data_IF_196494994962
#
_entry.id   IF_196494994962
#
_cell.length_a   1.000
_cell.length_b   1.000
_cell.length_c   1.000
_cell.angle_alpha   90.00
_cell.angle_beta   90.00
_cell.angle_gamma   90.00
#
_symmetry.space_group_name_H-M   'P 1'
#
loop_
_entity.id
_entity.type
_entity.pdbx_description
1 polymer ?
#
# COMPACT_ATOMS: atom_id res chain seq x y z
N UNK A 1 -42.47 -26.21 18.29
CA UNK A 1 -41.22 -26.55 17.38
C UNK A 1 -40.98 -25.20 16.94
N UNK A 2 -39.61 -24.67 17.35
CA UNK A 2 -39.57 -23.41 16.93
C UNK A 2 -37.80 -23.87 16.21
N UNK A 3 -37.30 -23.96 14.98
CA UNK A 3 -36.31 -24.52 14.20
C UNK A 3 -35.08 -23.88 14.95
N UNK A 4 -33.52 -24.88 15.18
CA UNK A 4 -32.23 -23.92 15.61
C UNK A 4 -32.23 -23.09 14.52
N UNK A 5 -31.90 -22.00 15.00
CA UNK A 5 -31.18 -20.97 14.60
C UNK A 5 -29.76 -21.70 14.55
N UNK A 6 -29.40 -21.98 13.11
CA UNK A 6 -28.27 -21.77 12.69
C UNK A 6 -27.37 -21.96 12.81
N UNK A 7 -25.80 -22.43 12.96
CA UNK A 7 -24.60 -21.38 12.58
C UNK A 7 -23.89 -22.84 11.84
N UNK A 8 -23.00 -21.65 10.61
CA UNK A 8 -22.06 -22.59 10.10
C UNK A 8 -20.68 -23.20 10.77
N UNK A 9 -20.26 -22.12 11.72
CA UNK A 9 -19.30 -22.70 12.83
C UNK A 9 -19.85 -22.05 14.55
N UNK A 10 -19.77 -23.09 14.99
CA UNK A 10 -20.60 -22.94 16.40
C UNK A 10 -19.71 -23.11 17.45
N UNK A 11 -19.15 -22.27 17.81
CA UNK A 11 -18.10 -22.39 19.59
C UNK A 11 -19.03 -22.29 20.92
N UNK A 12 -18.86 -23.45 21.00
CA UNK A 12 -19.62 -23.32 22.46
C UNK A 12 -18.72 -24.04 24.11
N UNK A 13 -17.73 -24.06 23.69
CA UNK A 13 -16.76 -23.94 24.43
C UNK A 13 -15.99 -22.71 25.56
N UNK A 14 -15.75 -22.92 26.74
CA UNK A 14 -15.51 -21.94 27.43
C UNK A 14 -14.07 -21.55 27.19
N UNK A 15 -13.00 -22.39 26.12
CA UNK A 15 -11.70 -22.27 26.02
C UNK A 15 -11.70 -21.64 24.76
N UNK A 16 -10.25 -21.34 24.10
CA UNK A 16 -10.26 -21.01 23.21
C UNK A 16 -10.24 -21.63 21.58
N UNK A 17 -10.63 -20.93 21.01
CA UNK A 17 -11.13 -21.19 19.54
C UNK A 17 -10.34 -20.05 18.41
N UNK A 18 -9.22 -20.36 17.49
CA UNK A 18 -8.81 -19.83 16.85
C UNK A 18 -9.01 -20.44 15.41
N UNK A 19 -9.66 -19.33 14.37
CA UNK A 19 -10.14 -19.83 13.09
C UNK A 19 -9.33 -19.07 12.08
N UNK A 20 -8.24 -19.72 11.41
CA UNK A 20 -7.38 -18.48 10.69
C UNK A 20 -7.46 -19.40 8.78
N UNK A 21 -7.23 -18.21 8.35
CA UNK A 21 -7.52 -18.65 6.74
C UNK A 21 -8.30 -19.57 6.31
N UNK A 22 -9.52 -19.39 6.74
CA UNK A 22 -10.96 -19.53 6.35
C UNK A 22 -11.41 -18.95 5.69
N UNK A 23 -12.49 -19.52 4.59
CA UNK A 23 -13.48 -18.77 3.71
C UNK A 23 -14.62 -19.40 4.40
N UNK A 24 -15.78 -18.61 5.21
CA UNK A 24 -17.15 -19.04 5.50
C UNK A 24 -17.92 -18.02 4.53
N UNK A 25 -18.53 -19.21 3.59
CA UNK A 25 -19.75 -18.64 3.00
C UNK A 25 -20.63 -19.42 2.65
N UNK A 26 -21.91 -18.23 1.90
CA UNK A 26 -23.26 -18.99 1.81
C UNK A 26 -23.70 -20.09 3.11
N UNK A 27 -23.36 -19.90 4.08
CA UNK A 27 -23.80 -20.04 5.48
C UNK A 27 -24.82 -19.57 5.88
N UNK A 28 -25.81 -20.09 6.94
CA UNK A 28 -27.49 -19.08 7.34
C UNK A 28 -28.13 -20.29 8.03
N UNK A 29 -29.20 -19.56 8.64
CA UNK A 29 -30.47 -20.17 9.29
C UNK A 29 -31.53 -19.84 7.93
N UNK A 30 -32.61 -20.41 8.05
CA UNK A 30 -33.52 -20.41 6.86
C UNK A 30 -33.95 -18.87 7.29
N UNK A 31 -34.58 -17.73 6.42
CA UNK A 31 -34.99 -16.40 7.04
C UNK A 31 -34.26 -15.45 7.20
N UNK A 32 -32.55 -15.76 7.08
CA UNK A 32 -31.95 -15.05 7.22
C UNK A 32 -31.44 -14.25 8.95
N UNK A 33 -32.10 -15.78 9.87
CA UNK A 33 -31.82 -15.71 11.28
C UNK A 33 -30.84 -16.60 11.69
N UNK A 34 -29.55 -16.90 11.32
CA UNK A 34 -28.55 -17.62 11.64
C UNK A 34 -27.21 -17.01 12.12
N UNK A 35 -26.36 -17.53 12.04
CA UNK A 35 -25.23 -16.67 12.12
C UNK A 35 -23.81 -17.71 11.00
N UNK A 36 -22.83 -16.88 10.44
CA UNK A 36 -21.90 -17.96 9.96
C UNK A 36 -21.37 -18.42 10.64
N UNK A 37 -20.45 -17.51 11.39
CA UNK A 37 -19.84 -18.21 12.92
C UNK A 37 -20.31 -17.28 13.89
N UNK A 38 -20.66 -18.42 14.99
CA UNK A 38 -21.24 -18.18 16.12
C UNK A 38 -20.22 -18.52 17.85
N UNK A 39 -19.86 -17.75 18.35
CA UNK A 39 -19.31 -17.70 19.39
C UNK A 39 -20.39 -17.45 20.67
N UNK A 40 -20.69 -18.70 21.36
CA UNK A 40 -21.37 -18.84 22.52
C UNK A 40 -20.55 -18.70 24.01
N UNK A 41 -19.43 -18.96 24.12
CA UNK A 41 -18.47 -19.12 25.28
C UNK A 41 -17.53 -19.18 24.98
N UNK A 42 -16.45 -18.89 25.90
CA UNK A 42 -14.65 -18.67 26.09
C UNK A 42 -14.32 -17.17 24.70
N UNK A 43 -13.42 -17.86 23.82
CA UNK A 43 -12.86 -16.70 23.32
C UNK A 43 -12.64 -17.39 21.41
N UNK A 44 -13.24 -16.79 21.07
CA UNK A 44 -12.57 -16.48 19.45
C UNK A 44 -12.02 -16.09 18.87
N UNK A 45 -10.87 -16.60 18.29
CA UNK A 45 -10.11 -15.26 17.01
C UNK A 45 -10.60 -15.75 15.50
N UNK A 46 -10.48 -14.99 15.08
CA UNK A 46 -11.34 -14.48 13.69
C UNK A 46 -10.00 -13.85 12.68
N UNK A 47 -8.97 -14.61 12.33
CA UNK A 47 -7.39 -14.24 11.86
C UNK A 47 -7.66 -14.61 10.42
N UNK A 48 -6.90 -13.66 9.59
CA UNK A 48 -6.43 -13.91 8.31
C UNK A 48 -7.80 -14.59 7.24
N UNK A 49 -9.21 -14.43 7.78
CA UNK A 49 -10.40 -15.27 7.37
C UNK A 49 -11.40 -14.18 6.94
N UNK A 50 -12.27 -14.78 5.59
CA UNK A 50 -13.14 -14.19 5.10
C UNK A 50 -14.57 -15.02 5.80
N UNK A 51 -15.47 -14.06 5.85
CA UNK A 51 -16.89 -14.36 6.13
C UNK A 51 -17.51 -13.56 5.49
N UNK A 52 -18.21 -13.87 4.27
CA UNK A 52 -18.75 -13.47 3.03
C UNK A 52 -19.99 -14.06 2.71
N UNK A 53 -20.79 -13.33 1.87
CA UNK A 53 -21.96 -13.90 1.72
C UNK A 53 -23.19 -14.88 2.46
N UNK A 54 -23.10 -14.52 3.41
CA UNK A 54 -23.79 -15.53 4.00
C UNK A 54 -25.38 -15.26 4.78
N UNK A 55 -25.92 -15.90 4.62
CA UNK A 55 -27.59 -15.31 4.91
C UNK A 55 -27.65 -15.92 6.61
N UNK A 56 -27.25 -14.52 7.52
CA UNK A 56 -27.44 -14.62 8.21
C UNK A 56 -26.82 -13.62 9.03
N UNK A 57 -26.68 -13.11 9.84
CA UNK A 57 -25.27 -12.51 10.98
C UNK A 57 -23.53 -12.99 10.45
N UNK A 58 -22.93 -12.17 9.83
CA UNK A 58 -21.37 -12.93 9.55
C UNK A 58 -20.98 -13.23 10.66
N UNK A 59 -20.41 -12.56 12.03
CA UNK A 59 -19.88 -13.45 12.87
C UNK A 59 -20.87 -12.97 14.38
N UNK A 60 -21.55 -13.86 15.41
CA UNK A 60 -22.26 -13.41 16.56
C UNK A 60 -21.38 -13.78 17.23
N UNK A 61 -21.27 -12.98 18.71
CA UNK A 61 -20.63 -13.23 20.07
C UNK A 61 -21.80 -12.98 21.29
N UNK A 62 -22.15 -14.01 21.93
CA UNK A 62 -22.98 -13.68 23.32
C UNK A 62 -22.26 -12.64 24.29
N UNK A 63 -22.82 -12.20 25.21
CA UNK A 63 -22.37 -11.42 26.28
C UNK A 63 -21.33 -12.33 27.61
N UNK A 64 -21.36 -13.35 27.75
CA UNK A 64 -20.46 -14.31 28.25
C UNK A 64 -19.13 -14.40 27.36
N UNK A 65 -18.67 -13.74 26.21
CA UNK A 65 -17.79 -15.06 25.28
C UNK A 65 -16.73 -13.22 24.86
N UNK A 66 -16.00 -13.64 24.10
CA UNK A 66 -14.92 -12.23 23.71
C UNK A 66 -14.77 -13.17 22.23
N UNK A 67 -14.65 -11.75 21.29
CA UNK A 67 -14.21 -12.08 19.64
C UNK A 67 -13.03 -11.21 19.50
N UNK A 68 -12.28 -11.73 18.93
CA UNK A 68 -11.49 -11.02 18.07
C UNK A 68 -11.24 -11.53 16.57
N UNK A 69 -11.31 -10.41 15.55
CA UNK A 69 -11.48 -9.89 14.33
C UNK A 69 -10.14 -9.48 14.26
N UNK A 70 -9.00 -9.91 13.50
CA UNK A 70 -7.70 -9.63 13.11
C UNK A 70 -7.16 -9.74 11.50
N UNK A 71 -6.81 -9.15 10.20
CA UNK A 71 -6.57 -9.22 9.54
C UNK A 71 -7.42 -9.61 8.45
N UNK A 72 -8.83 -9.33 9.01
CA UNK A 72 -10.10 -10.59 8.04
C UNK A 72 -10.79 -9.69 7.35
N UNK A 73 -11.44 -10.27 6.97
CA UNK A 73 -12.89 -9.43 5.86
C UNK A 73 -13.76 -10.30 6.06
N UNK A 74 -14.95 -9.16 6.45
CA UNK A 74 -16.85 -9.36 6.91
C UNK A 74 -17.79 -8.70 5.55
N UNK A 75 -17.99 -9.38 4.95
CA UNK A 75 -18.21 -9.16 3.68
C UNK A 75 -20.02 -9.62 3.00
N UNK A 76 -20.71 -8.76 2.78
CA UNK A 76 -21.77 -8.85 1.68
C UNK A 76 -22.71 -9.83 2.34
N UNK A 77 -22.75 -9.88 4.09
CA UNK A 77 -23.32 -10.84 4.73
C UNK A 77 -25.08 -10.01 4.68
N UNK A 78 -26.26 -10.77 5.02
CA UNK A 78 -27.61 -10.69 5.08
C UNK A 78 -28.39 -10.90 6.20
N UNK A 79 -28.44 -10.26 7.11
CA UNK A 79 -28.97 -10.26 8.48
C UNK A 79 -30.64 -10.01 8.09
N UNK A 80 -31.79 -10.69 8.68
CA UNK A 80 -33.19 -10.16 8.82
C UNK A 80 -32.59 -8.93 10.25
N UNK A 81 -32.55 -9.61 11.87
CA UNK A 81 -32.16 -9.17 12.72
C UNK A 81 -30.17 -8.66 13.13
N UNK A 82 -30.18 -8.10 14.03
CA UNK A 82 -29.34 -7.65 14.88
C UNK A 82 -28.31 -6.73 13.86
N UNK A 83 -27.15 -7.36 13.50
CA UNK A 83 -25.83 -7.23 12.24
C UNK A 83 -25.78 -7.91 11.05
N UNK A 84 -25.62 -7.07 10.29
CA UNK A 84 -25.11 -8.15 8.95
C UNK A 84 -23.47 -8.34 9.35
N UNK A 85 -22.87 -7.60 9.48
CA UNK A 85 -21.53 -7.86 9.58
C UNK A 85 -21.31 -8.35 11.00
N UNK A 86 -21.44 -7.76 12.09
CA UNK A 86 -20.61 -8.25 13.14
C UNK A 86 -21.55 -7.79 14.65
N UNK A 87 -22.32 -9.13 15.19
CA UNK A 87 -23.27 -8.75 16.65
C UNK A 87 -21.89 -9.10 17.45
N UNK A 88 -21.92 -8.22 18.37
CA UNK A 88 -21.44 -8.48 19.83
C UNK A 88 -21.97 -8.47 20.81
N UNK A 89 -22.34 -8.85 21.52
CA UNK A 89 -22.96 -8.76 23.43
C UNK A 89 -21.84 -8.92 24.05
N UNK A 90 -21.14 -9.32 24.05
CA UNK A 90 -19.51 -9.80 24.94
C UNK A 90 -18.16 -8.44 24.50
N UNK A 91 -17.35 -8.51 24.65
CA UNK A 91 -16.23 -7.77 24.47
C UNK A 91 -16.00 -8.04 22.73
N UNK A 92 -15.79 -6.86 21.92
CA UNK A 92 -14.83 -6.95 20.86
C UNK A 92 -13.84 -5.96 20.33
N UNK A 93 -13.40 -6.96 20.00
CA UNK A 93 -11.73 -6.39 19.21
C UNK A 93 -11.73 -6.68 17.68
N UNK A 94 -11.72 -5.59 16.54
CA UNK A 94 -11.58 -5.25 15.81
C UNK A 94 -10.26 -5.20 14.51
N UNK A 95 -9.38 -5.18 14.74
CA UNK A 95 -8.16 -4.90 13.89
C UNK A 95 -7.52 -5.19 12.52
N UNK A 96 -7.10 -4.50 11.75
CA UNK A 96 -6.44 -4.32 11.05
C UNK A 96 -7.23 -5.47 9.68
N UNK A 97 -8.84 -5.08 9.77
CA UNK A 97 -9.93 -5.57 9.39
C UNK A 97 -10.95 -4.78 8.61
N UNK A 98 -11.02 -5.59 7.32
CA UNK A 98 -12.57 -4.70 6.73
C UNK A 98 -13.92 -5.53 6.54
N UNK A 99 -14.54 -4.72 6.96
CA UNK A 99 -16.01 -4.68 7.27
C UNK A 99 -16.86 -4.18 5.98
N UNK A 100 -17.13 -4.49 5.03
CA UNK A 100 -17.86 -4.30 3.87
C UNK A 100 -19.10 -4.35 3.21
N UNK A 101 -19.83 -3.88 2.95
CA UNK A 101 -20.97 -4.53 1.80
C UNK A 101 -22.39 -5.15 2.94
N UNK A 102 -21.82 -5.58 3.81
CA UNK A 102 -23.14 -6.09 4.85
C UNK A 102 -24.40 -5.19 4.83
N UNK A 103 -25.24 -6.04 4.67
CA UNK A 103 -27.12 -5.56 5.27
C UNK A 103 -27.75 -5.94 6.37
N UNK A 104 -28.44 -5.66 7.01
CA UNK A 104 -29.38 -6.08 7.89
C UNK A 104 -30.95 -4.89 7.44
N UNK A 105 -31.64 -6.41 7.85
CA UNK A 105 -33.50 -5.54 7.87
C UNK A 105 -33.67 -4.89 8.67
N UNK A 106 -33.61 -5.03 9.94
CA UNK A 106 -34.18 -4.64 10.93
C UNK A 106 -32.75 -4.03 12.03
N UNK A 107 -32.18 -3.67 11.98
CA UNK A 107 -30.50 -3.73 12.73
C UNK A 107 -29.44 -3.31 12.30
N UNK A 108 -28.09 -3.19 12.23
CA UNK A 108 -26.63 -2.17 12.16
C UNK A 108 -26.43 -3.02 10.95
N UNK A 109 -26.19 -2.65 9.80
CA UNK A 109 -25.71 -3.11 8.32
C UNK A 109 -23.76 -3.62 8.70
N UNK A 110 -23.03 -2.69 9.32
CA UNK A 110 -21.48 -3.39 9.85
C UNK A 110 -21.58 -3.94 11.40
N UNK A 111 -21.31 -3.45 11.98
CA UNK A 111 -20.83 -3.75 13.65
C UNK A 111 -21.79 -3.47 14.80
N UNK A 112 -22.46 -4.45 15.35
CA UNK A 112 -22.91 -3.58 17.05
C UNK A 112 -21.83 -4.32 17.62
N UNK A 113 -21.54 -3.37 18.64
CA UNK A 113 -21.07 -3.76 19.83
C UNK A 113 -21.70 -3.09 21.03
N UNK A 114 -22.48 -3.95 21.51
CA UNK A 114 -23.43 -3.79 22.78
C UNK A 114 -22.77 -4.78 23.77
N UNK A 115 -21.71 -5.19 23.84
CA UNK A 115 -21.07 -5.70 25.01
C UNK A 115 -20.03 -4.57 25.83
N UNK A 116 -19.49 -4.70 27.11
CA UNK A 116 -18.87 -4.42 28.05
C UNK A 116 -17.63 -3.09 27.47
N UNK A 117 -17.49 -3.86 26.33
CA UNK A 117 -16.16 -3.50 25.41
C UNK A 117 -15.82 -3.49 24.13
N UNK A 118 -15.93 -2.32 22.95
CA UNK A 118 -15.65 -2.52 21.97
C UNK A 118 -14.54 -2.15 21.31
N UNK A 119 -13.01 -2.31 20.98
CA UNK A 119 -12.09 -1.73 20.00
C UNK A 119 -11.77 -1.61 18.59
N UNK A 120 -11.92 -1.24 18.00
CA UNK A 120 -11.65 -0.97 16.36
C UNK A 120 -10.57 -0.23 15.87
N UNK A 121 -9.53 -1.06 15.38
CA UNK A 121 -8.35 -0.29 15.25
C UNK A 121 -7.72 -0.41 13.80
N UNK A 122 -7.55 0.31 13.55
CA UNK A 122 -6.47 0.12 11.74
C UNK A 122 -7.66 -0.49 11.01
N UNK A 123 -9.05 -0.37 10.86
CA UNK A 123 -9.91 -1.08 10.15
C UNK A 123 -10.73 -0.02 9.42
N UNK A 124 -11.33 -1.04 8.12
CA UNK A 124 -12.21 0.00 7.65
C UNK A 124 -13.94 -0.75 7.39
N UNK A 125 -14.66 0.18 7.82
CA UNK A 125 -16.20 -0.10 7.81
C UNK A 125 -16.60 0.85 6.96
N UNK A 126 -17.15 -0.33 5.87
CA UNK A 126 -17.55 0.58 4.51
C UNK A 126 -18.66 0.17 4.26
N UNK A 127 -20.05 1.10 3.41
CA UNK A 127 -20.56 0.43 2.32
C UNK A 127 -21.25 -0.76 2.90
N UNK A 128 -21.95 -0.95 4.51
CA UNK A 128 -22.46 -1.83 5.07
C UNK A 128 -23.73 -0.58 4.98
N UNK A 129 -25.26 -1.27 5.43
CA UNK A 129 -26.64 -1.35 4.97
C UNK A 129 -27.23 -1.34 6.17
N UNK A 130 -27.88 -0.60 7.24
CA UNK A 130 -29.47 -0.32 8.01
C UNK A 130 -30.52 -0.77 7.18
N UNK A 131 -31.24 -1.32 6.86
CA UNK A 131 -32.75 -1.41 6.35
C UNK A 131 -33.72 -0.40 7.58
N UNK A 132 -35.12 -0.48 7.07
CA UNK A 132 -35.97 0.84 7.01
C UNK A 132 -36.79 0.44 9.11
N UNK A 133 -36.93 -0.75 9.36
CA UNK A 133 -37.49 -1.34 10.22
C UNK A 133 -36.91 -1.47 11.78
N UNK A 134 -36.90 -0.60 12.73
CA UNK A 134 -36.42 -0.60 13.29
C UNK A 134 -35.76 -1.43 14.68
N UNK A 135 -34.85 -1.48 15.34
CA UNK A 135 -34.54 -1.60 16.87
C UNK A 135 -33.76 -0.61 17.36
N UNK A 136 -33.51 -0.82 18.61
CA UNK A 136 -32.82 0.52 19.38
C UNK A 136 -31.40 0.57 18.64
N UNK A 137 -30.57 -0.08 17.80
CA UNK A 137 -29.35 0.19 17.93
C UNK A 137 -28.96 0.08 15.96
N UNK A 138 -30.07 0.50 15.28
CA UNK A 138 -29.79 0.23 13.69
C UNK A 138 -28.87 1.77 13.40
N UNK A 139 -27.65 1.48 13.23
CA UNK A 139 -26.88 2.27 12.12
C UNK A 139 -26.37 1.67 10.91
N UNK A 140 -25.89 2.08 9.96
CA UNK A 140 -25.41 1.95 8.44
C UNK A 140 -24.42 0.48 8.75
N UNK A 141 -23.39 1.65 9.25
CA UNK A 141 -21.80 1.40 10.26
C UNK A 141 -21.69 0.64 11.05
N UNK A 142 -21.25 1.70 12.96
CA UNK A 142 -21.01 0.54 13.53
C UNK A 142 -22.34 1.04 15.01
N UNK A 143 -22.70 0.37 16.04
CA UNK A 143 -23.65 0.75 16.78
C UNK A 143 -22.92 0.38 18.22
N UNK A 144 -23.52 0.98 18.80
CA UNK A 144 -23.32 0.31 20.60
C UNK A 144 -22.15 0.98 21.27
N UNK A 145 -21.60 0.76 22.03
CA UNK A 145 -20.15 1.83 22.77
C UNK A 145 -19.02 1.13 21.86
N UNK A 146 -17.66 1.72 20.98
CA UNK A 146 -16.77 1.23 21.11
C UNK A 146 -15.53 2.32 21.64
N UNK A 147 -13.86 1.96 21.37
CA UNK A 147 -13.31 3.01 21.18
C UNK A 147 -12.51 2.85 19.30
N UNK A 148 -12.01 4.14 18.73
CA UNK A 148 -11.88 3.94 17.71
C UNK A 148 -10.58 4.50 17.61
N UNK A 149 -9.34 3.87 16.44
CA UNK A 149 -8.34 4.52 16.11
C UNK A 149 -8.22 4.20 14.90
N UNK A 150 -7.63 5.48 14.32
CA UNK A 150 -6.51 4.91 12.81
C UNK A 150 -7.95 4.25 12.25
N UNK A 151 -8.99 4.36 12.13
CA UNK A 151 -9.79 3.35 11.26
C UNK A 151 -10.80 4.36 10.65
N UNK A 152 -11.43 3.59 9.60
CA UNK A 152 -12.59 4.27 8.31
C UNK A 152 -13.64 3.68 8.58
N UNK A 153 -14.90 4.89 9.28
CA UNK A 153 -16.17 4.50 9.06
C UNK A 153 -16.88 5.82 8.13
N UNK A 154 -17.14 5.02 6.91
CA UNK A 154 -17.63 5.94 5.93
C UNK A 154 -18.46 5.21 4.81
N UNK A 155 -19.29 5.65 4.05
CA UNK A 155 -20.45 5.29 2.92
C UNK A 155 -20.78 4.16 3.65
N UNK A 156 -21.33 4.75 4.67
CA UNK A 156 -22.17 3.57 5.12
C UNK A 156 -23.94 4.12 4.51
N UNK A 157 -24.31 3.15 4.54
CA UNK A 157 -25.99 3.77 3.71
C UNK A 157 -27.25 3.30 4.88
N UNK A 158 -28.14 4.65 5.71
CA UNK A 158 -28.55 4.66 5.96
C UNK A 158 -30.26 4.24 5.39
N UNK A 159 -31.40 3.57 6.26
CA UNK A 159 -32.68 3.91 5.98
C UNK A 159 -33.17 5.12 6.70
N UNK A 160 -34.38 5.74 6.27
CA UNK A 160 -35.12 6.64 6.35
C UNK A 160 -35.30 7.16 8.17
N UNK A 161 -34.34 6.97 8.79
CA UNK A 161 -34.33 7.47 9.81
C UNK A 161 -33.13 6.90 10.69
N UNK A 162 -31.89 6.10 10.30
CA UNK A 162 -31.00 5.72 11.44
C UNK A 162 -29.78 6.44 10.91
N UNK A 163 -29.03 6.83 11.93
CA UNK A 163 -27.60 7.14 11.23
C UNK A 163 -26.83 5.88 10.12
N UNK A 164 -26.14 6.75 9.20
CA UNK A 164 -25.10 6.50 8.11
C UNK A 164 -24.09 5.89 8.94
N UNK A 165 -23.23 6.00 9.73
CA UNK A 165 -21.92 5.80 10.39
C UNK A 165 -21.77 5.24 11.69
N UNK A 166 -22.37 5.94 12.48
CA UNK A 166 -21.80 5.78 14.13
C UNK A 166 -23.52 6.09 14.55
N UNK A 167 -23.83 5.15 15.59
CA UNK A 167 -24.83 5.12 16.57
C UNK A 167 -24.60 4.59 17.91
N UNK A 168 -24.40 5.42 18.76
CA UNK A 168 -24.13 5.29 20.30
C UNK A 168 -23.13 5.75 20.75
N UNK A 169 -22.09 5.20 21.95
CA UNK A 169 -21.16 5.97 22.14
C UNK A 169 -19.47 5.97 21.88
N UNK A 170 -18.96 6.69 21.68
CA UNK A 170 -17.27 6.42 21.12
C UNK A 170 -16.51 7.26 21.99
N UNK A 171 -15.59 6.61 22.04
CA UNK A 171 -14.04 7.40 22.17
C UNK A 171 -13.33 7.51 21.08
N UNK A 172 -12.54 8.48 20.62
CA UNK A 172 -11.80 8.58 19.79
C UNK A 172 -10.47 8.34 20.65
N UNK A 173 -9.65 7.40 19.96
CA UNK A 173 -8.00 7.65 20.29
C UNK A 173 -7.29 8.08 18.84
N UNK A 174 -8.05 9.23 18.41
CA UNK A 174 -7.35 9.85 17.58
C UNK A 174 -7.28 9.13 15.87
N UNK A 175 -7.08 9.65 14.96
CA UNK A 175 -6.71 9.56 13.21
C UNK A 175 -7.37 8.29 12.71
N UNK A 176 -8.80 8.84 12.99
CA UNK A 176 -9.71 8.25 12.31
C UNK A 176 -10.48 9.04 11.18
N UNK A 177 -10.90 8.72 10.36
CA UNK A 177 -11.78 8.89 8.62
C UNK A 177 -13.11 8.57 9.11
N UNK A 178 -14.23 9.45 9.68
CA UNK A 178 -15.92 9.24 9.49
C UNK A 178 -16.38 10.34 8.84
N UNK A 179 -16.93 9.72 7.84
CA UNK A 179 -17.86 10.62 7.10
C UNK A 179 -19.44 11.44 7.95
N UNK A 180 -19.74 10.52 9.03
CA UNK A 180 -20.67 11.29 9.81
C UNK A 180 -20.77 10.74 11.05
N UNK A 181 -20.91 11.30 12.35
CA UNK A 181 -21.09 11.05 13.24
C UNK A 181 -22.30 11.02 14.19
N UNK A 182 -23.59 11.50 13.13
CA UNK A 182 -25.11 12.23 14.06
C UNK A 182 -25.55 10.82 14.45
N UNK A 183 -26.48 11.12 15.68
CA UNK A 183 -26.72 9.86 16.27
C UNK A 183 -26.22 9.38 17.21
N UNK A 184 -24.54 9.52 17.21
CA UNK A 184 -23.73 9.40 18.15
C UNK A 184 -23.28 10.31 19.03
N UNK A 185 -23.06 9.56 20.38
CA UNK A 185 -21.86 10.96 21.29
C UNK A 185 -20.81 10.11 20.66
N UNK A 186 -20.25 11.23 19.79
CA UNK A 186 -18.41 10.67 19.50
C UNK A 186 -17.67 11.95 19.80
N UNK A 187 -16.46 12.28 20.87
CA UNK A 187 -15.71 13.17 20.93
C UNK A 187 -14.56 12.79 19.93
N UNK A 188 -14.28 13.84 19.29
CA UNK A 188 -12.75 13.92 18.77
C UNK A 188 -12.13 13.69 19.26
N UNK A 189 -10.39 13.29 18.48
CA UNK A 189 -9.37 12.75 18.79
C UNK A 189 -8.27 13.05 18.21
N UNK A 190 -7.25 13.70 18.29
CA UNK A 190 -6.38 14.07 17.61
C UNK A 190 -5.81 13.25 16.21
N UNK A 191 -5.67 13.92 15.02
CA UNK A 191 -5.95 13.80 13.81
C UNK A 191 -7.28 12.92 12.93
N UNK A 192 -8.46 12.55 13.89
CA UNK A 192 -9.32 12.74 13.51
C UNK A 192 -9.91 13.37 12.28
N UNK A 193 -10.54 12.75 11.40
CA UNK A 193 -11.57 14.09 9.78
C UNK A 193 -12.66 13.26 9.80
N UNK A 194 -13.25 14.01 10.19
CA UNK A 194 -14.57 14.23 10.19
C UNK A 194 -15.37 15.17 9.14
N UNK A 195 -16.71 14.22 8.58
CA UNK A 195 -17.75 14.73 7.41
C UNK A 195 -16.68 15.10 6.42
N UNK A 196 -15.88 13.53 5.85
CA UNK A 196 -15.09 13.67 4.72
C UNK A 196 -16.38 13.40 3.71
N UNK A 197 -15.96 13.60 2.40
CA UNK A 197 -17.19 13.32 1.57
C UNK A 197 -16.62 11.69 1.12
N UNK A 198 -18.12 11.28 -0.68
CA UNK A 198 -17.22 10.05 -0.86
C UNK A 198 -15.51 10.25 -1.75
N UNK A 199 -16.09 11.51 -2.55
CA UNK A 199 -14.76 12.16 -3.05
C UNK A 199 -13.22 12.29 -2.41
N UNK A 200 -13.31 12.55 -1.62
CA UNK A 200 -12.42 12.93 -0.53
C UNK A 200 -11.62 11.53 -0.04
N UNK A 201 -12.64 10.73 0.04
CA UNK A 201 -12.06 9.31 0.88
C UNK A 201 -11.57 8.77 -0.38
N UNK A 202 -12.11 8.87 -1.76
CA UNK A 202 -11.61 7.46 -2.72
C UNK A 202 -11.36 6.66 -2.75
N UNK A 203 -11.96 5.68 -1.91
CA UNK A 203 -11.50 4.11 -1.42
C UNK A 203 -11.77 3.60 -2.96
N UNK A 204 -10.98 2.48 -3.40
CA UNK A 204 -11.52 1.46 -4.89
C UNK A 204 -12.67 0.12 -4.02
N UNK A 205 -12.52 -0.55 -5.07
CA UNK A 205 -13.63 -1.50 -4.71
C UNK A 205 -13.13 -2.67 -3.79
N UNK A 206 -13.91 -3.75 -3.16
CA UNK A 206 -13.68 -4.52 -2.23
C UNK A 206 -12.64 -5.84 -3.06
N UNK A 207 -11.70 -5.72 -3.23
CA UNK A 207 -10.93 -6.47 -3.69
C UNK A 207 -9.70 -6.95 -3.32
N UNK A 208 -9.37 -8.07 -4.20
CA UNK A 208 -7.85 -8.79 -3.97
C UNK A 208 -6.61 -7.86 -3.92
N UNK A 209 -6.36 -7.08 -2.80
CA UNK A 209 -5.23 -6.28 -3.51
C UNK A 209 -3.74 -6.68 -2.84
N UNK A 210 -3.43 -7.92 -2.70
CA UNK A 210 -2.71 -8.58 -1.97
C UNK A 210 -2.86 -9.37 -0.47
N UNK A 211 -2.07 -10.27 -0.14
CA UNK A 211 -2.15 -10.64 1.00
C UNK A 211 -3.72 -11.97 1.46
N UNK A 212 -3.83 -12.18 2.87
CA UNK A 212 -4.91 -13.51 2.73
C UNK A 212 -6.52 -13.16 2.18
N UNK A 213 -6.72 -11.91 2.62
CA UNK A 213 -8.58 -11.42 2.88
C UNK A 213 -8.80 -10.18 1.73
N UNK A 214 -9.97 -9.85 1.48
CA UNK A 214 -9.97 -8.78 0.54
C UNK A 214 -10.03 -7.36 1.23
N UNK A 215 -9.12 -6.08 0.48
CA UNK A 215 -9.35 -4.88 1.27
C UNK A 215 -10.14 -3.86 0.20
N UNK A 216 -10.45 -2.78 0.68
CA UNK A 216 -10.53 -1.09 0.09
C UNK A 216 -9.21 -0.82 -0.38
N UNK A 217 -8.24 -0.53 -0.87
CA UNK A 217 -7.28 0.61 -0.84
C UNK A 217 -7.75 2.19 -1.72
N UNK A 218 -7.06 2.30 -0.70
CA UNK A 218 -7.41 4.46 -0.64
C UNK A 218 -6.55 4.62 -2.03
N UNK A 219 -7.18 5.26 -2.67
CA UNK A 219 -6.68 5.89 -4.36
C UNK A 219 -6.45 7.05 -3.76
N UNK A 220 -5.32 7.28 -5.65
CA UNK A 220 -4.57 8.73 -5.21
C UNK A 220 -5.04 10.18 -4.67
N UNK A 221 -4.43 10.93 -3.74
CA UNK A 221 -5.37 12.10 -3.04
C UNK A 221 -6.26 11.46 -2.56
N UNK A 222 -6.47 10.47 -1.57
CA UNK A 222 -7.73 10.20 -0.39
C UNK A 222 -6.88 10.80 0.68
N UNK A 223 -7.94 11.04 1.57
CA UNK A 223 -7.75 11.57 2.58
C UNK A 223 -7.33 10.85 3.83
N UNK A 224 -7.16 9.76 3.52
CA UNK A 224 -6.84 8.26 4.32
C UNK A 224 -5.29 8.09 4.27
N UNK A 225 -4.34 8.55 3.27
CA UNK A 225 -3.69 8.39 2.76
C UNK A 225 -2.12 9.31 3.71
N UNK A 226 -1.41 8.49 4.93
CA UNK A 226 -0.74 9.12 5.94
C UNK A 226 -1.02 9.71 6.89
N UNK A 227 -2.72 9.71 7.12
CA UNK A 227 -3.19 10.37 8.55
C UNK A 227 -3.44 9.20 9.44
N UNK A 228 -3.14 8.16 9.68
CA UNK A 228 -3.06 7.12 10.78
C UNK A 228 -1.77 6.93 10.91
N UNK A 229 -1.77 6.20 12.34
CA UNK A 229 -1.11 5.61 13.19
C UNK A 229 -0.62 3.90 13.02
N UNK A 230 0.05 3.47 12.82
CA UNK A 230 0.54 2.13 13.24
C UNK A 230 -0.18 0.84 14.07
N UNK A 231 -0.45 1.54 15.73
CA UNK A 231 -0.66 1.10 16.49
C UNK A 231 0.42 0.05 17.24
N UNK A 232 1.21 -0.03 17.19
CA UNK A 232 2.18 -1.30 17.28
C UNK A 232 1.81 -2.69 16.39
N UNK A 233 1.05 -2.45 15.14
CA UNK A 233 1.05 -3.31 13.98
C UNK A 233 2.47 -3.24 13.37
N UNK A 234 3.17 -4.43 12.50
CA UNK A 234 4.20 -4.32 11.79
C UNK A 234 4.00 -4.72 10.26
N UNK A 235 2.59 -5.05 9.96
CA UNK A 235 2.20 -5.15 8.43
C UNK A 235 0.29 -4.97 8.68
N UNK A 236 0.35 -4.27 7.21
CA UNK A 236 -1.63 -3.92 7.35
C UNK A 236 -2.22 -5.44 7.09
N UNK A 237 -3.56 -5.42 6.14
CA UNK A 237 -3.80 -6.18 6.69
C UNK A 237 -3.77 -7.60 5.55
N UNK A 238 -2.58 -7.24 4.81
CA UNK A 238 -2.26 -8.02 3.71
C UNK A 238 -1.35 -8.95 4.39
N UNK A 239 -0.61 -8.95 5.57
CA UNK A 239 0.22 -9.57 6.44
C UNK A 239 1.61 -9.40 6.02
N UNK A 240 2.38 -10.21 6.22
CA UNK A 240 3.81 -10.29 5.27
C UNK A 240 4.11 -10.01 4.49
N UNK A 241 5.17 -8.97 4.03
CA UNK A 241 5.43 -8.44 2.72
C UNK A 241 4.92 -6.92 2.61
N UNK A 242 3.22 -6.64 3.38
CA UNK A 242 3.12 -5.60 3.55
C UNK A 242 3.43 -4.54 4.85
N UNK A 243 4.96 -4.23 4.90
CA UNK A 243 4.27 -3.14 6.31
C UNK A 243 3.20 -2.24 6.35
N UNK A 244 2.94 -2.07 7.77
CA UNK A 244 2.16 -1.14 8.26
C UNK A 244 2.11 0.41 8.06
N UNK A 245 3.47 0.87 7.86
CA UNK A 245 4.11 2.15 7.94
C UNK A 245 4.72 2.05 6.50
N UNK A 246 4.16 2.79 5.86
CA UNK A 246 5.15 3.53 4.44
C UNK A 246 4.64 4.92 4.22
N UNK A 247 5.53 5.76 4.43
CA UNK A 247 5.10 6.61 4.72
C UNK A 247 5.53 7.38 3.37
N UNK A 248 4.13 7.87 2.10
CA UNK A 248 4.53 8.80 1.46
C UNK A 248 5.10 10.36 1.15
N UNK A 249 6.16 10.65 0.57
CA UNK A 249 7.18 11.79 1.18
C UNK A 249 6.45 13.01 0.22
N UNK A 250 5.33 12.73 -0.58
CA UNK A 250 4.30 13.40 -1.73
C UNK A 250 3.04 14.31 -0.59
N UNK A 251 3.10 13.03 0.50
CA UNK A 251 1.80 13.46 1.13
C UNK A 251 2.21 13.98 2.51
N UNK A 252 1.51 15.25 3.02
CA UNK A 252 1.89 15.45 4.41
C UNK A 252 0.89 14.56 5.36
N UNK A 253 2.09 13.95 6.59
CA UNK A 253 1.41 13.32 7.54
C UNK A 253 0.42 14.26 8.52
N UNK A 254 -0.61 13.59 8.94
CA UNK A 254 -1.10 13.98 9.91
C UNK A 254 -0.22 14.13 11.56
N UNK A 255 -0.72 15.07 12.13
CA UNK A 255 0.30 15.80 13.09
C UNK A 255 0.04 14.81 13.79
N UNK A 256 1.75 13.97 14.16
CA UNK A 256 1.87 13.10 15.24
C UNK A 256 1.67 11.92 14.79
N UNK A 257 1.00 11.70 13.42
CA UNK A 257 0.85 10.16 12.59
C UNK A 257 2.35 10.14 12.27
N UNK A 258 2.23 8.84 11.82
CA UNK A 258 3.81 7.96 11.59
C UNK A 258 4.26 7.71 10.04
N UNK A 259 3.18 8.03 9.11
CA UNK A 259 3.16 7.62 7.81
C UNK A 259 2.68 6.69 7.42
N UNK A 260 1.21 6.08 8.46
CA UNK A 260 0.82 5.11 8.13
C UNK A 260 -0.74 5.49 7.44
N UNK A 261 -0.93 5.18 6.87
CA UNK A 261 -2.73 5.33 6.29
C UNK A 261 -3.73 5.06 7.25
N UNK A 262 -4.78 5.74 7.09
CA UNK A 262 -5.74 5.45 8.29
C UNK A 262 -6.62 4.52 7.38
N UNK A 263 -7.38 2.99 8.14
CA UNK A 263 -7.79 2.42 7.96
C UNK A 263 -7.15 0.71 7.83
N UNK A 264 -7.72 -0.27 7.02
CA UNK A 264 -6.88 -1.62 6.88
C UNK A 264 -6.05 -1.76 6.08
N UNK A 265 -6.42 -1.08 5.30
CA UNK A 265 -4.74 -1.31 3.88
C UNK A 265 -3.73 0.41 4.28
N UNK A 266 -2.57 -0.65 3.53
CA UNK A 266 -1.17 0.71 3.51
C UNK A 266 -1.29 0.73 1.91
N UNK A 267 -1.14 2.09 1.99
CA UNK A 267 -0.74 2.20 0.47
C UNK A 267 0.89 2.10 0.24
N UNK A 268 1.53 1.42 -0.89
CA UNK A 268 2.56 0.99 -1.06
C UNK A 268 3.12 1.62 -2.36
N UNK A 269 4.13 2.09 -2.78
CA UNK A 269 4.53 1.80 -4.25
C UNK A 269 5.37 0.30 -4.71
N UNK A 270 4.92 -0.03 -5.81
CA UNK A 270 4.89 -1.21 -7.02
C UNK A 270 5.88 -0.82 -8.41
N UNK A 271 6.61 -0.29 -8.25
CA UNK A 271 7.01 0.71 -9.68
C UNK A 271 7.17 0.03 -10.97
N UNK A 272 7.55 -1.39 -10.73
CA UNK A 272 7.56 -2.29 -11.65
C UNK A 272 6.27 -3.26 -11.77
N UNK A 273 5.48 -3.04 -11.11
CA UNK A 273 4.17 -3.94 -10.95
C UNK A 273 4.18 -5.43 -10.88
N UNK A 274 5.62 -5.91 -10.71
CA UNK A 274 5.57 -7.23 -10.28
C UNK A 274 5.01 -7.86 -9.10
N UNK A 275 4.30 -7.13 -8.05
CA UNK A 275 3.75 -7.45 -7.08
C UNK A 275 4.24 -7.24 -5.55
N UNK A 276 5.56 -7.57 -5.76
CA UNK A 276 6.48 -6.76 -4.69
C UNK A 276 6.61 -5.46 -5.05
N UNK A 277 6.56 -4.81 -3.20
CA UNK A 277 6.83 -3.42 -3.00
C UNK A 277 8.23 -2.73 -3.03
N UNK A 278 8.33 -1.40 -3.59
CA UNK A 278 9.64 -0.87 -3.70
C UNK A 278 10.28 -1.24 -2.51
N UNK A 279 9.90 -1.25 -1.23
CA UNK A 279 10.45 -1.24 0.00
C UNK A 279 11.21 -2.49 0.01
N UNK A 280 11.01 -3.52 -0.59
CA UNK A 280 11.09 -5.29 -0.22
C UNK A 280 11.89 -5.59 -1.58
N UNK A 281 11.64 -4.82 -3.07
CA UNK A 281 12.39 -4.99 -4.22
C UNK A 281 13.55 -4.71 -3.80
N UNK A 282 14.40 -5.51 -4.73
CA UNK A 282 16.09 -5.33 -4.83
C UNK A 282 16.26 -4.58 -6.61
N UNK A 283 15.15 -4.14 -7.07
CA UNK A 283 15.23 -3.61 -8.35
C UNK A 283 14.18 -2.96 -9.33
N UNK A 284 13.69 -2.09 -8.08
CA UNK A 284 12.14 -1.44 -8.10
C UNK A 284 11.42 -1.23 -9.48
N UNK A 285 12.36 -1.15 -10.17
CA UNK A 285 11.72 -0.56 -12.04
C UNK A 285 11.96 -1.93 -13.28
N UNK A 286 12.92 -2.98 -12.69
CA UNK A 286 12.74 -4.12 -13.08
C UNK A 286 13.62 -4.03 -14.90
N UNK A 287 14.84 -2.65 -14.52
CA UNK A 287 15.34 -2.81 -15.64
C UNK A 287 16.49 -3.54 -16.28
N UNK A 288 16.95 -4.28 -14.48
CA UNK A 288 18.40 -5.45 -14.82
C UNK A 288 19.28 -4.67 -13.80
N UNK A 289 19.34 -3.47 -13.14
CA UNK A 289 20.05 -2.82 -12.34
C UNK A 289 19.75 -2.83 -10.53
N UNK A 290 20.19 -3.56 -10.11
CA UNK A 290 19.80 -3.38 -8.25
C UNK A 290 19.95 -2.10 -7.84
N UNK A 291 18.68 -1.65 -7.01
CA UNK A 291 18.34 0.30 -6.58
C UNK A 291 19.81 0.16 -5.61
N UNK A 292 20.50 -0.57 -5.41
CA UNK A 292 21.94 0.02 -4.94
C UNK A 292 23.50 0.26 -5.90
N UNK A 293 23.08 -0.45 -6.76
CA UNK A 293 23.81 0.36 -7.72
C UNK A 293 23.35 0.90 -8.76
N UNK A 294 22.04 1.27 -8.62
CA UNK A 294 20.92 2.42 -9.62
C UNK A 294 21.47 3.80 -8.99
N UNK A 295 21.31 4.81 -9.82
CA UNK A 295 21.27 6.20 -9.67
C UNK A 295 20.04 6.25 -9.71
N UNK A 296 19.31 6.20 -10.59
CA UNK A 296 17.57 5.78 -10.57
C UNK A 296 16.65 5.44 -10.92
N UNK A 297 16.78 4.44 -9.18
CA UNK A 297 16.26 3.22 -9.03
C UNK A 297 14.54 2.88 -9.17
N UNK A 298 13.52 4.64 -9.87
CA UNK A 298 12.41 4.03 -10.03
C UNK A 298 12.16 4.42 -11.68
N UNK A 299 13.46 4.82 -12.50
CA UNK A 299 13.17 5.27 -13.89
C UNK A 299 13.53 3.68 -15.19
N UNK A 300 13.33 3.27 -15.30
CA UNK A 300 14.01 1.93 -15.99
C UNK A 300 14.53 1.93 -17.45
N UNK A 301 14.02 3.55 -17.89
CA UNK A 301 15.20 4.03 -18.86
C UNK A 301 16.29 4.82 -18.18
N UNK A 302 17.17 4.85 -16.89
CA UNK A 302 18.26 5.32 -17.05
C UNK A 302 18.65 4.86 -15.38
N UNK A 303 19.82 4.22 -15.96
CA UNK A 303 20.56 3.59 -14.47
C UNK A 303 22.01 4.78 -13.73
N UNK A 304 22.74 5.65 -14.60
CA UNK A 304 23.53 6.21 -14.50
C UNK A 304 23.37 7.41 -14.55
N UNK A 305 24.13 8.06 -13.53
CA UNK A 305 24.13 9.85 -13.27
C UNK A 305 26.05 9.96 -13.21
N UNK A 306 26.72 10.11 -14.11
CA UNK A 306 28.41 10.14 -14.53
C UNK A 306 28.69 11.15 -13.54
N UNK A 307 28.29 12.68 -13.59
CA UNK A 307 28.94 13.63 -12.54
C UNK A 307 28.24 13.29 -11.13
N UNK A 308 27.28 12.93 -10.72
CA UNK A 308 26.55 12.85 -9.39
C UNK A 308 25.89 14.37 -9.18
N UNK A 309 25.17 14.97 -10.41
CA UNK A 309 24.33 15.85 -10.40
C UNK A 309 22.83 16.18 -10.53
N UNK A 310 22.09 14.43 -10.70
CA UNK A 310 21.08 14.16 -10.07
C UNK A 310 20.18 14.50 -11.91
N UNK A 311 20.53 14.73 -12.81
CA UNK A 311 20.56 14.24 -14.04
C UNK A 311 21.16 13.31 -14.32
N UNK A 312 19.77 11.90 -15.15
CA UNK A 312 21.04 10.92 -15.64
C UNK A 312 21.83 10.80 -17.25
N UNK A 313 22.20 10.37 -17.45
CA UNK A 313 23.05 10.69 -18.40
C UNK A 313 22.22 10.76 -20.38
N UNK A 314 20.86 9.82 -19.53
CA UNK A 314 19.99 10.08 -21.13
C UNK A 314 19.34 11.62 -21.45
N UNK A 315 19.67 12.24 -20.58
CA UNK A 315 18.69 13.80 -20.10
C UNK A 315 19.71 15.06 -19.91
N UNK A 316 21.18 14.27 -19.76
CA UNK A 316 22.02 15.30 -19.33
C UNK A 316 22.86 15.45 -20.84
N UNK A 317 22.85 16.71 -21.03
CA UNK A 317 23.67 17.14 -21.83
C UNK A 317 25.43 17.57 -21.80
N UNK A 318 25.69 17.59 -20.83
CA UNK A 318 27.24 16.91 -20.22
C UNK A 318 27.45 16.02 -19.53
N UNK A 319 27.51 15.03 -19.23
CA UNK A 319 27.26 13.66 -18.51
C UNK A 319 28.40 13.63 -17.61
N UNK A 320 29.41 14.53 -17.69
CA UNK A 320 30.68 13.74 -16.94
C UNK A 320 31.08 15.41 -16.09
N UNK A 321 30.33 16.60 -16.45
CA UNK A 321 30.18 17.75 -15.23
C UNK A 321 31.31 18.40 -15.73
N UNK A 322 32.23 18.44 -16.85
CA UNK A 322 33.33 19.06 -17.20
C UNK A 322 33.45 20.66 -17.53
N UNK A 323 32.20 20.76 -18.43
CA UNK A 323 31.67 21.94 -18.86
C UNK A 323 31.93 21.91 -20.38
N UNK A 324 31.78 20.91 -21.06
CA UNK A 324 32.01 20.73 -22.83
C UNK A 324 30.84 19.70 -23.04
N UNK A 325 29.71 20.21 -23.86
CA UNK A 325 28.74 19.17 -23.69
C UNK A 325 28.92 18.22 -24.61
N UNK A 326 28.34 16.92 -24.48
CA UNK A 326 28.32 15.99 -24.92
C UNK A 326 28.90 15.56 -26.47
N UNK A 327 27.61 16.10 -27.01
CA UNK A 327 28.18 16.31 -28.50
C UNK A 327 29.19 17.29 -29.35
N UNK A 328 29.85 18.18 -28.17
CA UNK A 328 31.43 18.27 -28.78
C UNK A 328 32.36 17.74 -28.24
N UNK A 329 32.11 16.88 -27.13
CA UNK A 329 33.03 16.50 -26.27
C UNK A 329 33.84 14.44 -26.47
N UNK A 330 35.14 14.84 -26.76
CA UNK A 330 36.01 13.97 -27.38
C UNK A 330 36.20 12.47 -26.38
N UNK A 331 35.67 13.12 -24.69
CA UNK A 331 35.63 11.88 -23.51
C UNK A 331 34.43 12.19 -22.92
N UNK A 332 33.08 12.19 -23.48
CA UNK A 332 31.92 12.11 -22.68
C UNK A 332 31.76 11.78 -21.32
N UNK A 333 32.52 10.51 -20.87
CA UNK A 333 31.81 10.07 -19.15
C UNK A 333 33.12 10.47 -19.00
N UNK A 334 34.23 11.22 -18.83
CA UNK A 334 35.74 11.10 -18.28
C UNK A 334 35.92 12.73 -18.50
N UNK A 335 35.27 13.57 -17.42
CA UNK A 335 35.96 14.78 -17.33
C UNK A 335 37.39 15.54 -17.90
N UNK A 336 37.17 16.37 -18.61
CA UNK A 336 38.91 16.32 -19.17
C UNK A 336 38.13 17.82 -20.09
N UNK A 337 37.76 18.68 -19.27
CA UNK A 337 37.85 20.12 -20.13
C UNK A 337 38.76 21.03 -20.85
N UNK A 338 39.62 20.18 -21.02
CA UNK A 338 41.36 20.65 -21.91
C UNK A 338 41.19 19.95 -23.47
N UNK A 339 40.01 18.95 -23.64
CA UNK A 339 39.51 18.50 -24.69
C UNK A 339 41.00 17.88 -25.35
N UNK A 340 42.31 17.63 -24.55
CA UNK A 340 43.20 16.69 -25.13
C UNK A 340 42.76 15.64 -25.82
N UNK A 341 43.40 15.53 -27.12
CA UNK A 341 43.69 14.58 -27.77
C UNK A 341 44.71 14.72 -28.33
N UNK A 342 45.90 13.75 -28.29
CA UNK A 342 47.45 13.78 -28.36
C UNK A 342 47.63 13.05 -29.91
N UNK A 343 46.85 11.78 -30.17
CA UNK A 343 46.99 11.56 -31.24
C UNK A 343 46.25 11.61 -32.56
N UNK A 344 45.20 12.09 -32.41
CA UNK A 344 44.26 12.91 -33.22
C UNK A 344 43.16 12.01 -33.87
N UNK A 345 42.53 10.69 -33.08
CA UNK A 345 41.79 10.24 -33.83
C UNK A 345 40.03 10.22 -33.20
N UNK A 346 40.10 11.10 -32.05
CA UNK A 346 38.95 11.89 -31.99
C UNK A 346 38.42 11.32 -30.72
N UNK A 347 38.65 10.50 -29.79
CA UNK A 347 39.14 10.16 -28.12
C UNK A 347 39.97 10.56 -27.79
N UNK A 348 39.30 11.36 -26.88
CA UNK A 348 40.40 12.33 -25.84
C UNK A 348 41.27 11.14 -24.86
N UNK A 349 42.26 11.78 -24.70
CA UNK A 349 43.42 11.12 -23.74
C UNK A 349 42.89 10.68 -22.35
N UNK A 350 42.23 11.50 -21.69
CA UNK A 350 42.00 10.99 -20.38
C UNK A 350 40.73 9.57 -20.86
N UNK A 351 40.38 8.87 -22.17
CA UNK A 351 39.40 8.42 -21.97
C UNK A 351 39.72 7.30 -22.81
N UNK A 352 41.26 7.45 -23.43
CA UNK A 352 41.78 6.85 -25.19
C UNK A 352 42.68 5.55 -23.91
N UNK A 353 42.05 4.09 -24.39
CA UNK A 353 43.52 3.22 -23.83
C UNK A 353 44.44 2.99 -24.75
N UNK A 354 44.57 3.73 -25.66
CA UNK A 354 45.99 3.70 -26.48
C UNK A 354 46.78 5.36 -26.62
N UNK A 355 46.71 5.97 -25.39
CA UNK A 355 47.31 7.20 -25.14
C UNK A 355 48.64 7.06 -25.88
N UNK A 356 48.87 8.24 -26.72
CA UNK A 356 50.18 8.62 -26.89
C UNK A 356 50.62 8.12 -28.76
N UNK A 357 51.75 7.88 -29.24
CA UNK A 357 52.19 8.01 -30.57
C UNK A 357 52.85 6.48 -29.93
N UNK A 358 52.18 5.68 -31.43
CA UNK A 358 52.27 4.73 -31.97
C UNK A 358 53.47 3.66 -31.48
N UNK A 359 52.84 3.24 -30.20
CA UNK A 359 53.88 1.70 -29.69
C UNK A 359 54.34 0.67 -30.65
N UNK A 360 53.77 0.31 -31.50
CA UNK A 360 54.19 -0.86 -32.79
C UNK A 360 53.57 -0.07 -34.09
N UNK A 361 54.13 -1.27 -35.09
CA UNK A 361 53.52 -0.84 -36.83
C UNK A 361 52.39 -1.12 -36.97
N UNK A 362 51.30 -1.22 -35.81
CA UNK A 362 50.19 -1.97 -36.48
C UNK A 362 49.27 -0.77 -35.79
N UNK A 363 49.83 0.00 -35.16
CA UNK A 363 49.06 1.43 -34.48
C UNK A 363 49.33 2.51 -35.12
N UNK A 364 49.85 2.45 -35.95
CA UNK A 364 49.65 3.09 -37.46
C UNK A 364 48.88 3.72 -38.26
N UNK A 365 47.65 3.73 -37.89
CA UNK A 365 46.27 3.46 -38.54
C UNK A 365 45.56 4.81 -37.78
N UNK A 366 45.64 4.58 -36.69
CA UNK A 366 44.95 5.49 -35.78
C UNK A 366 45.35 7.32 -35.70
N UNK A 367 44.60 7.94 -35.60
CA UNK A 367 45.42 9.22 -35.12
C UNK A 367 46.04 10.30 -36.30
N UNK A 368 45.95 9.99 -38.30
CA UNK A 368 46.60 10.28 -39.07
C UNK A 368 47.92 10.37 -39.12
N UNK A 369 48.62 9.27 -37.88
CA UNK A 369 49.69 8.25 -38.09
C UNK A 369 50.03 7.79 -39.34
N UNK A 370 50.89 8.12 -40.00
CA UNK A 370 51.04 7.07 -41.10
C UNK A 370 51.78 6.31 -41.12
N UNK A 371 52.17 5.05 -42.13
CA UNK A 371 53.68 3.81 -41.73
C UNK A 371 54.17 4.42 -42.65
N UNK A 372 55.20 4.84 -42.00
CA UNK A 372 56.56 5.04 -43.44
C UNK A 372 57.26 4.31 -43.91
N UNK A 373 56.40 4.10 -45.49
CA UNK A 373 56.91 2.65 -46.25
C UNK A 373 57.69 3.28 -47.31
N UNK A 374 58.83 3.55 -46.90
CA UNK A 374 59.62 3.96 -47.94
C UNK A 374 61.13 3.38 -47.87
N UNK A 375 61.64 2.24 -49.12
CA UNK A 375 62.14 1.26 -49.21
C UNK A 375 64.21 1.55 -48.51
N UNK A 376 63.99 3.31 -48.49
CA UNK A 376 65.62 3.78 -48.55
C UNK A 376 65.43 4.60 -47.36
N UNK A 377 64.66 4.80 -46.41
CA UNK A 377 65.27 5.58 -45.27
C UNK A 377 65.37 4.55 -44.04
N UNK A 378 65.90 4.74 -42.91
CA UNK A 378 66.52 4.16 -41.45
C UNK A 378 64.89 3.74 -40.71
N UNK A 379 63.94 4.54 -40.97
CA UNK A 379 62.88 4.98 -40.15
C UNK A 379 61.91 4.08 -41.05
N UNK A 380 61.82 2.85 -41.54
CA UNK A 380 61.01 2.40 -42.32
C UNK A 380 60.27 1.35 -41.50
N UNK A 381 58.83 1.48 -41.67
CA UNK A 381 58.01 1.06 -40.93
C UNK A 381 57.58 1.67 -39.41
N UNK A 382 58.41 2.55 -39.37
CA UNK A 382 58.02 3.42 -37.64
C UNK A 382 56.66 4.28 -38.04
N UNK A 383 55.79 4.79 -37.50
CA UNK A 383 54.55 5.90 -37.49
C UNK A 383 55.35 7.16 -37.59
N UNK A 384 54.78 8.03 -38.85
CA UNK A 384 55.09 9.33 -39.08
C UNK A 384 53.63 9.79 -38.71
N UNK A 385 53.74 11.09 -38.31
CA UNK A 385 53.21 11.94 -38.81
C UNK A 385 53.32 13.48 -39.31
N UNK A 386 52.42 13.47 -40.42
CA UNK A 386 52.98 14.71 -41.42
C UNK A 386 52.11 16.15 -40.81
N UNK A 387 53.36 16.91 -40.39
CA UNK A 387 51.80 18.08 -40.53
C UNK A 387 52.19 18.44 -41.62
N UNK A 388 50.95 19.12 -42.12
CA UNK A 388 50.42 20.23 -43.19
C UNK A 388 51.08 21.31 -42.59
N UNK A 389 52.01 21.40 -43.28
CA UNK A 389 52.28 23.26 -42.96
C UNK A 389 51.94 23.50 -44.14
N UNK A 390 50.67 24.47 -43.83
CA UNK A 390 49.52 25.51 -45.05
C UNK A 390 50.76 26.27 -45.57
N UNK A 391 50.70 26.22 -46.96
CA UNK A 391 51.26 27.57 -47.63
C UNK A 391 50.19 28.14 -48.11
#
# INVERSE_FOLDING_TARGET
>A
EQHPVGAGINNESTGTVNLRNLVVTQSGGQFNQGWAVLNRAGTMNVIESTITDNNGVGIGNYAGASLNVIGSTVSNNQAVFEAGGIASDGPLTVVNSTISGNTASSGTGGIIAAGPSGYIANSTVVKNRAGTSFSDFGSGGVAGTATLTSSIVAQNIQGPNTPPNLRGTFTSQGYNVIESTDGSMFTAGQGDQIVVSETQLALGPLQDNGGPTLTHAPGTGSVAIDQGIANSLTTDQRGTGFPRTNDDPAVANAVGGDGTDTGAFEVHQDTDGDGIVDALDPDDDDDGVADGEDAFPLDSAETTDTDSDGTGDNADTDDDGDGVLDGADNCPLNANADQADFDLDGIGDACDPATGPPTNKNQCKNGGWMRFDTPSFGNQGDCTRFLRTGG
#
